data_IF_101572006290
#
_entry.id   IF_101572006290
#
_cell.length_a   1.000
_cell.length_b   1.000
_cell.length_c   1.000
_cell.angle_alpha   90.00
_cell.angle_beta   90.00
_cell.angle_gamma   90.00
#
_symmetry.space_group_name_H-M   'P 1'
#
loop_
_entity.id
_entity.type
_entity.pdbx_description
1 polymer ?
#
# COMPACT_ATOMS: atom_id res chain seq x y z
N UNK A 1 -14.09 0.23 -10.49
CA UNK A 1 -13.04 0.27 -9.17
C UNK A 1 -13.85 -1.11 -8.74
N UNK A 2 -13.32 -2.13 -7.90
CA UNK A 2 -14.01 -3.38 -7.32
C UNK A 2 -14.50 -2.89 -6.51
N UNK A 3 -15.87 -3.09 -6.09
CA UNK A 3 -16.97 -2.96 -5.40
C UNK A 3 -16.09 -3.48 -3.97
N UNK A 4 -15.53 -4.30 -3.91
CA UNK A 4 -15.56 -5.51 -2.90
C UNK A 4 -14.57 -4.68 -2.09
N UNK A 5 -13.70 -3.92 -2.19
CA UNK A 5 -12.73 -3.31 -1.49
C UNK A 5 -13.21 -1.56 -0.36
N UNK A 6 -14.43 -1.57 -0.83
CA UNK A 6 -14.90 0.16 -0.59
C UNK A 6 -15.00 0.04 0.54
N UNK A 7 -15.63 -1.23 1.60
CA UNK A 7 -15.53 -1.28 2.80
C UNK A 7 -14.64 -1.16 3.71
N UNK A 8 -13.47 -1.26 3.23
CA UNK A 8 -12.21 -1.74 3.92
C UNK A 8 -11.84 -0.23 4.27
N UNK A 9 -11.43 -0.16 6.19
CA UNK A 9 -10.78 0.76 6.84
C UNK A 9 -10.05 1.06 5.85
N UNK A 10 -8.72 0.38 5.87
CA UNK A 10 -7.73 0.89 4.85
C UNK A 10 -8.08 1.72 3.76
N UNK A 11 -8.73 0.86 2.92
CA UNK A 11 -8.71 1.72 1.59
C UNK A 11 -9.75 2.34 1.76
N UNK A 12 -10.44 3.05 2.48
CA UNK A 12 -11.33 4.74 2.88
C UNK A 12 -10.25 5.19 2.88
N UNK A 13 -9.12 4.99 4.44
CA UNK A 13 -7.86 6.20 4.25
C UNK A 13 -7.23 6.25 3.51
N UNK A 14 -6.92 5.39 2.39
CA UNK A 14 -6.52 5.68 1.19
C UNK A 14 -6.57 6.70 0.51
N UNK A 15 -8.15 6.16 0.29
CA UNK A 15 -9.24 7.67 -0.50
C UNK A 15 -8.94 8.88 0.10
N UNK A 16 -8.72 8.83 1.30
CA UNK A 16 -8.37 9.88 2.01
C UNK A 16 -7.32 10.83 1.35
N UNK A 17 -6.56 9.86 1.87
CA UNK A 17 -4.70 10.84 1.37
C UNK A 17 -4.83 11.15 -0.04
N UNK A 18 -5.64 10.38 -0.85
CA UNK A 18 -5.58 10.94 -2.58
C UNK A 18 -6.33 11.74 -2.82
N UNK A 19 -7.09 12.16 -2.27
CA UNK A 19 -8.11 13.41 -2.01
C UNK A 19 -7.02 14.20 -1.42
N UNK A 20 -6.71 14.24 -0.16
CA UNK A 20 -6.00 15.38 0.55
C UNK A 20 -4.56 15.58 -0.24
N UNK A 21 -3.88 14.56 -0.98
CA UNK A 21 -2.76 14.64 -1.68
C UNK A 21 -3.30 15.60 -3.20
N UNK A 22 -4.52 15.59 -4.07
CA UNK A 22 -4.66 16.07 -5.12
C UNK A 22 -4.70 17.74 -4.48
N UNK A 23 -5.52 17.82 -3.51
CA UNK A 23 -5.65 19.42 -2.84
C UNK A 23 -4.52 19.77 -2.67
N UNK A 24 -3.79 19.29 -2.28
CA UNK A 24 -2.35 20.49 -2.08
C UNK A 24 -1.39 20.34 -2.82
N UNK A 25 -1.59 19.20 -3.98
CA UNK A 25 -0.63 19.38 -4.41
C UNK A 25 -0.92 20.37 -5.94
N UNK A 26 -2.37 20.26 -6.06
CA UNK A 26 -3.17 21.76 -6.48
C UNK A 26 -2.34 22.92 -6.77
N UNK A 27 -1.87 23.39 -5.21
CA UNK A 27 -0.93 24.64 -4.81
C UNK A 27 -0.01 24.57 -5.50
N UNK A 28 0.21 23.53 -5.90
CA UNK A 28 1.97 23.84 -6.48
C UNK A 28 2.37 24.77 -7.69
N UNK A 29 2.91 25.72 -7.82
CA UNK A 29 3.11 26.49 -8.52
C UNK A 29 3.57 25.41 -10.17
N UNK A 30 3.02 25.93 -11.39
CA UNK A 30 2.66 25.00 -12.34
C UNK A 30 3.87 25.10 -13.22
N UNK A 31 4.92 26.29 -13.08
CA UNK A 31 6.09 26.43 -13.76
C UNK A 31 7.65 26.15 -12.94
N UNK A 32 6.70 25.32 -11.84
CA UNK A 32 7.77 24.56 -10.74
C UNK A 32 7.68 23.26 -11.19
N UNK A 33 9.14 22.79 -12.06
CA UNK A 33 9.15 21.24 -13.06
C UNK A 33 9.11 20.42 -12.14
N UNK A 34 10.07 20.94 -10.68
CA UNK A 34 10.29 20.10 -9.51
C UNK A 34 8.95 19.63 -8.91
N UNK A 35 8.55 20.92 -8.44
CA UNK A 35 7.51 20.41 -7.78
C UNK A 35 6.03 19.38 -8.62
N UNK A 36 6.16 19.79 -9.79
CA UNK A 36 5.19 19.60 -10.70
C UNK A 36 5.38 17.68 -10.72
N UNK A 37 6.92 17.38 -11.13
CA UNK A 37 7.25 16.33 -11.06
C UNK A 37 6.96 15.26 -9.87
N UNK A 38 7.32 16.09 -8.33
CA UNK A 38 6.86 15.55 -7.27
C UNK A 38 4.90 15.53 -7.03
N UNK A 39 4.73 16.08 -6.99
CA UNK A 39 3.07 15.62 -7.20
C UNK A 39 2.73 14.74 -8.58
N UNK A 40 3.23 14.16 -9.58
CA UNK A 40 3.41 13.62 -10.36
C UNK A 40 3.21 12.02 -9.65
N UNK A 41 4.64 11.65 -8.51
CA UNK A 41 5.31 11.14 -8.02
C UNK A 41 3.77 10.54 -6.84
N UNK A 42 3.08 11.75 -6.45
CA UNK A 42 2.99 11.60 -4.97
C UNK A 42 1.77 10.91 -5.34
N UNK A 43 1.14 11.70 -6.49
CA UNK A 43 -0.40 10.75 -7.28
C UNK A 43 -0.40 9.25 -7.75
N UNK A 44 1.27 9.01 -8.14
CA UNK A 44 1.37 7.33 -8.80
C UNK A 44 1.59 7.08 -6.98
N UNK A 45 2.24 6.88 -6.17
CA UNK A 45 2.71 6.52 -5.21
C UNK A 45 0.87 5.68 -4.26
N UNK A 46 0.20 6.75 -4.21
CA UNK A 46 -1.15 7.26 -3.57
C UNK A 46 -2.21 5.85 -4.71
N UNK A 47 -2.07 5.76 -6.24
CA UNK A 47 -2.46 4.86 -7.16
C UNK A 47 -1.96 3.61 -6.56
N UNK A 48 -0.67 3.33 -6.59
CA UNK A 48 0.13 2.29 -6.32
C UNK A 48 -0.63 1.73 -5.07
N UNK A 49 -0.66 2.19 -3.88
CA UNK A 49 -1.37 1.98 -2.32
C UNK A 49 -2.84 1.19 -3.01
N UNK A 50 -3.61 2.16 -3.33
CA UNK A 50 -5.39 1.56 -3.66
C UNK A 50 -4.92 0.27 -4.42
N UNK A 51 -4.02 0.32 -5.52
CA UNK A 51 -3.97 -0.99 -6.64
C UNK A 51 -3.66 -1.77 -5.90
N UNK A 52 -2.38 -1.87 -5.09
CA UNK A 52 -2.19 -3.10 -4.29
C UNK A 52 -2.79 -3.88 -3.25
N UNK A 53 -3.79 -3.00 -2.67
CA UNK A 53 -4.89 -3.19 -1.69
C UNK A 53 -5.83 -4.40 -2.37
N UNK A 54 -6.20 -3.42 -3.32
CA UNK A 54 -7.27 -4.47 -4.20
C UNK A 54 -6.62 -5.80 -4.84
N UNK A 55 -5.35 -5.55 -5.02
CA UNK A 55 -4.41 -6.98 -5.46
C UNK A 55 -4.38 -7.79 -4.57
N UNK A 56 -3.89 -7.59 -3.37
CA UNK A 56 -3.88 -8.64 -2.15
C UNK A 56 -5.37 -8.92 -1.83
N UNK A 57 -6.76 -7.85 -1.51
CA UNK A 57 -8.06 -8.62 -1.37
C UNK A 57 -8.93 -9.71 -2.00
N UNK A 58 -8.37 -9.68 -3.97
CA UNK A 58 -8.50 -9.94 -4.81
C UNK A 58 -7.88 -11.85 -4.44
N UNK A 59 -6.49 -12.31 -4.20
CA UNK A 59 -6.23 -13.29 -3.71
C UNK A 59 -5.79 -13.47 -2.51
N UNK A 60 -5.78 -15.06 -1.89
CA UNK A 60 -5.71 -15.71 -0.88
C UNK A 60 -4.43 -16.22 -0.32
N UNK A 61 -3.28 -15.96 -1.42
CA UNK A 61 -1.99 -16.23 -1.07
C UNK A 61 -1.65 -15.47 -0.39
N UNK A 62 -0.86 -15.80 0.74
CA UNK A 62 -0.29 -15.04 1.88
C UNK A 62 1.26 -14.07 1.16
N UNK A 63 1.76 -15.16 0.63
CA UNK A 63 3.54 -14.65 -0.30
C UNK A 63 2.64 -13.54 -1.09
N UNK A 64 1.62 -13.33 -1.96
CA UNK A 64 1.40 -13.05 -2.75
C UNK A 64 0.54 -11.54 -1.76
N UNK A 65 -0.07 -11.67 -0.89
CA UNK A 65 -0.37 -10.68 -0.10
C UNK A 65 0.68 -9.64 0.28
N UNK A 66 1.96 -10.58 1.15
CA UNK A 66 3.06 -9.91 1.58
C UNK A 66 3.63 -8.91 0.73
N UNK A 67 3.88 -9.40 -0.54
CA UNK A 67 4.56 -8.92 -1.59
C UNK A 67 3.84 -7.46 -1.56
N UNK A 68 2.28 -7.42 -1.47
CA UNK A 68 1.49 -6.44 -2.04
C UNK A 68 1.62 -5.38 -0.79
N UNK A 69 1.84 -5.94 0.28
CA UNK A 69 1.74 -5.09 1.82
C UNK A 69 3.51 -4.42 1.34
N UNK A 70 4.69 -4.80 0.99
CA UNK A 70 5.59 -4.14 0.80
C UNK A 70 5.71 -3.06 0.00
N UNK A 71 5.42 -3.57 -1.21
CA UNK A 71 4.74 -2.24 -2.28
C UNK A 71 4.06 -1.05 -1.74
N UNK A 72 2.95 -1.65 -1.03
CA UNK A 72 2.63 -0.53 -0.41
C UNK A 72 3.01 0.38 1.28
N UNK A 73 3.89 -0.47 1.85
CA UNK A 73 5.01 0.35 2.82
C UNK A 73 5.30 0.96 2.29
N UNK A 74 6.22 0.65 1.27
CA UNK A 74 7.70 1.80 0.31
C UNK A 74 6.75 2.68 -0.11
N UNK A 75 5.51 2.86 -0.85
CA UNK A 75 4.76 4.00 -1.64
C UNK A 75 4.54 5.24 -0.63
N UNK A 76 4.15 4.15 0.41
CA UNK A 76 3.44 5.34 1.72
C UNK A 76 4.48 5.92 2.84
N UNK A 77 5.60 5.37 2.38
CA UNK A 77 6.93 5.96 3.54
C UNK A 77 7.36 6.97 2.01
N UNK A 78 7.08 6.79 1.02
CA UNK A 78 7.70 7.63 -0.43
C UNK A 78 6.63 9.16 0.11
N UNK A 79 5.38 8.98 0.19
CA UNK A 79 4.67 10.02 0.33
C UNK A 79 5.00 10.38 1.73
N UNK A 80 5.31 10.07 2.94
CA UNK A 80 5.81 10.52 3.90
C UNK A 80 6.94 11.31 3.95
N UNK A 81 7.96 10.75 3.20
CA UNK A 81 9.21 11.66 3.28
C UNK A 81 8.77 12.80 2.00
N UNK A 82 8.45 12.89 1.11
CA UNK A 82 8.39 13.80 -0.02
C UNK A 82 7.98 15.54 0.31
N UNK A 83 7.33 15.60 1.43
CA UNK A 83 7.17 16.88 2.29
C UNK A 83 8.44 17.20 3.02
N UNK A 84 9.13 16.89 2.60
CA UNK A 84 10.42 17.09 3.41
C UNK A 84 11.66 18.18 2.60
N UNK A 85 11.47 18.08 1.07
CA UNK A 85 12.07 18.92 0.13
C UNK A 85 10.39 20.01 -0.08
N UNK A 86 9.53 20.03 0.24
CA UNK A 86 8.73 21.18 -0.45
C UNK A 86 9.31 22.54 0.27
N UNK A 87 9.88 23.16 0.97
CA UNK A 87 10.46 24.19 1.73
C UNK A 87 11.65 24.82 0.72
N UNK A 88 12.30 23.14 0.27
CA UNK A 88 13.32 24.25 -0.42
C UNK A 88 13.26 23.97 -1.96
N UNK A 89 12.15 23.78 -2.48
CA UNK A 89 11.83 24.07 -3.06
C UNK A 89 10.73 25.31 -3.73
N UNK A 90 10.22 25.95 -2.80
CA UNK A 90 9.75 27.34 -2.60
C UNK A 90 8.46 27.49 -2.50
N UNK A 91 7.74 25.97 -2.05
CA UNK A 91 6.52 25.65 -1.69
C UNK A 91 5.78 26.27 -0.17
N UNK A 92 5.68 27.45 -0.33
CA UNK A 92 5.02 28.35 0.59
C UNK A 92 4.06 27.79 1.39
N UNK A 93 3.71 26.87 1.56
CA UNK A 93 2.23 26.47 1.85
C UNK A 93 2.43 24.98 2.58
N UNK A 94 4.17 24.83 2.73
CA UNK A 94 4.96 22.94 2.83
C UNK A 94 3.55 22.67 4.17
N UNK A 95 3.52 23.72 5.42
CA UNK A 95 2.58 23.53 6.85
C UNK A 95 1.32 22.48 6.42
N UNK A 96 1.03 22.28 4.98
CA UNK A 96 -0.24 21.79 5.18
C UNK A 96 -0.21 20.29 4.43
N UNK A 97 1.17 20.09 4.37
CA UNK A 97 2.01 18.73 3.94
C UNK A 97 1.86 17.93 5.90
N UNK A 98 1.31 18.45 7.04
CA UNK A 98 1.33 18.07 8.09
C UNK A 98 0.08 17.15 8.44
N UNK A 99 -0.71 17.14 7.34
CA UNK A 99 -2.27 16.83 7.40
C UNK A 99 -1.88 15.17 6.78
N UNK A 100 -1.12 15.60 4.94
CA UNK A 100 -0.73 14.08 4.60
C UNK A 100 0.06 13.34 5.98
N UNK A 101 0.68 13.71 6.48
CA UNK A 101 1.91 13.22 7.66
C UNK A 101 0.76 11.76 8.28
N UNK A 102 0.00 12.89 9.23
CA UNK A 102 -1.12 12.72 10.08
C UNK A 102 -1.97 11.52 9.62
N UNK A 103 -2.60 11.73 7.93
CA UNK A 103 -3.47 10.28 7.62
C UNK A 103 -2.38 8.93 7.20
N UNK A 104 -1.22 9.62 6.64
CA UNK A 104 -0.27 8.59 6.35
C UNK A 104 0.08 7.35 8.16
N UNK A 105 0.14 8.12 8.81
CA UNK A 105 0.11 7.57 10.89
C UNK A 105 -1.28 6.84 10.66
N UNK A 106 -2.61 7.31 10.37
CA UNK A 106 -3.54 6.80 10.79
C UNK A 106 -3.56 5.29 10.24
N UNK A 107 -3.28 5.91 8.75
CA UNK A 107 -2.90 4.62 7.58
C UNK A 107 -2.29 3.56 7.89
N UNK A 108 -0.92 4.04 8.64
CA UNK A 108 -0.12 3.16 9.23
C UNK A 108 -0.56 2.06 10.45
N UNK A 109 -1.67 2.57 11.16
CA UNK A 109 -2.40 2.02 12.12
C UNK A 109 -3.60 0.73 11.45
N UNK A 110 -3.95 0.94 10.70
CA UNK A 110 -4.74 0.13 9.76
C UNK A 110 -4.35 -0.30 9.32
N UNK A 111 -2.75 -0.44 8.48
CA UNK A 111 -2.07 -1.24 7.72
C UNK A 111 -1.18 -2.82 8.41
N UNK A 112 -1.57 -2.02 9.77
CA UNK A 112 -0.54 -3.15 10.83
C UNK A 112 -2.47 -4.06 11.03
N UNK A 113 -3.10 -3.52 11.39
CA UNK A 113 -4.39 -4.32 11.34
C UNK A 113 -4.70 -5.56 10.08
N UNK A 114 -4.68 -4.48 8.95
CA UNK A 114 -4.97 -5.36 8.01
C UNK A 114 -3.90 -6.79 7.53
N UNK A 115 -2.53 -6.50 7.58
CA UNK A 115 -1.76 -7.43 7.52
C UNK A 115 -1.78 -8.31 8.24
N UNK A 116 -2.15 -8.06 9.49
CA UNK A 116 -2.59 -9.39 10.73
C UNK A 116 -3.86 -9.89 10.26
N UNK A 117 -4.39 -9.81 9.71
CA UNK A 117 -5.18 -10.70 9.00
C UNK A 117 -5.01 -12.09 7.94
N UNK A 118 -4.13 -11.48 7.30
CA UNK A 118 -3.70 -12.59 6.45
C UNK A 118 -3.36 -14.19 6.80
N UNK A 119 -3.60 -14.77 6.30
CA UNK A 119 -3.63 -16.29 6.95
C UNK A 119 -2.47 -16.96 6.40
N UNK A 120 -1.53 -17.16 6.90
CA UNK A 120 -0.10 -17.97 7.08
C UNK A 120 -0.12 -19.18 6.48
N UNK A 121 -1.19 -20.39 6.84
CA UNK A 121 -1.55 -20.74 6.21
C UNK A 121 -1.57 -21.23 4.28
N UNK A 122 -2.09 -20.38 3.95
CA UNK A 122 -2.71 -19.81 2.58
C UNK A 122 -1.58 -19.39 1.95
N UNK A 123 -0.25 -20.05 1.30
CA UNK A 123 0.51 -19.80 0.83
C UNK A 123 1.09 -20.88 -0.34
N UNK A 124 2.22 -20.33 -1.41
CA UNK A 124 2.65 -20.74 -2.19
C UNK A 124 4.43 -20.47 -1.70
N UNK A 125 5.16 -21.69 -1.74
CA UNK A 125 6.58 -21.31 -1.49
C UNK A 125 6.94 -20.24 -2.56
N UNK A 126 7.85 -18.92 -1.82
CA UNK A 126 8.52 -17.92 -2.47
C UNK A 126 10.11 -18.76 -2.24
N UNK A 127 10.70 -19.06 -3.76
CA UNK A 127 12.00 -19.23 -3.85
C UNK A 127 12.60 -18.20 -3.53
N UNK A 128 12.19 -16.71 -3.61
CA UNK A 128 13.32 -15.88 -3.16
C UNK A 128 13.50 -15.81 -1.51
N UNK A 129 12.63 -16.21 -1.15
CA UNK A 129 12.24 -16.47 0.64
C UNK A 129 12.15 -15.09 1.40
N UNK A 130 11.87 -13.98 0.76
CA UNK A 130 11.27 -12.94 1.23
C UNK A 130 9.26 -12.36 1.89
N UNK A 131 8.61 -13.26 1.16
CA UNK A 131 7.34 -13.38 1.49
C UNK A 131 6.78 -14.93 1.88
N UNK A 132 7.34 -15.75 2.52
CA UNK A 132 7.76 -17.05 3.00
C UNK A 132 6.70 -16.98 4.58
N UNK A 133 5.90 -17.78 5.06
CA UNK A 133 5.53 -17.40 6.12
C UNK A 133 6.70 -17.86 7.38
N UNK A 134 6.76 -17.62 8.48
CA UNK A 134 7.41 -17.75 10.09
C UNK A 134 8.40 -18.94 9.69
N UNK A 135 9.58 -19.35 9.14
CA UNK A 135 9.78 -20.69 10.18
C UNK A 135 10.09 -21.43 8.38
N UNK A 136 9.39 -20.96 7.17
CA UNK A 136 9.32 -21.80 5.57
C UNK A 136 10.94 -21.03 5.05
N UNK A 137 11.40 -21.90 4.72
CA UNK A 137 13.02 -22.12 3.86
C UNK A 137 12.48 -21.74 2.05
N UNK A 138 12.97 -21.05 1.46
CA UNK A 138 13.16 -21.09 0.20
C UNK A 138 12.77 -22.42 -0.79
N UNK A 139 13.68 -23.22 0.01
CA UNK A 139 13.69 -24.68 -0.34
C UNK A 139 12.61 -26.01 0.38
N UNK A 140 11.85 -25.20 0.73
CA UNK A 140 10.77 -26.22 1.18
C UNK A 140 9.76 -26.55 0.37
N UNK A 141 9.85 -27.96 0.22
CA UNK A 141 8.84 -28.61 -0.65
C UNK A 141 7.55 -29.00 -0.25
N UNK A 142 6.36 -28.00 -0.64
CA UNK A 142 5.23 -28.07 0.03
C UNK A 142 4.82 -28.87 0.01
N UNK A 143 3.97 -29.93 0.53
CA UNK A 143 2.97 -31.07 0.58
C UNK A 143 2.01 -30.72 -0.74
N UNK A 144 1.25 -31.77 -1.31
CA UNK A 144 -0.46 -31.28 -1.52
C UNK A 144 -1.33 -30.86 -0.92
N UNK A 145 -1.80 -31.31 0.43
CA UNK A 145 -2.61 -31.23 1.57
C UNK A 145 -2.25 -29.75 2.19
N UNK A 146 -1.05 -29.03 1.90
CA UNK A 146 -0.86 -27.76 2.43
C UNK A 146 -1.65 -26.92 1.29
N UNK A 147 -1.89 -27.10 0.19
CA UNK A 147 -2.68 -26.48 -1.29
C UNK A 147 -4.18 -26.52 -0.98
N UNK A 148 -5.22 -27.65 -0.36
CA UNK A 148 -5.91 -27.52 -0.35
C UNK A 148 -7.28 -26.85 -0.31
N UNK A 149 -6.54 -24.95 0.21
CA UNK A 149 -7.07 -23.75 0.29
C UNK A 149 -7.10 -23.38 -1.43
N UNK A 150 -6.76 -23.65 -2.26
CA UNK A 150 -6.98 -23.58 -3.60
C UNK A 150 -8.07 -24.32 -3.82
N UNK A 151 -8.26 -25.05 -3.73
CA UNK A 151 -9.88 -26.22 -4.03
C UNK A 151 -10.99 -25.65 -2.94
N UNK A 152 -11.10 -24.81 -2.27
CA UNK A 152 -12.05 -24.23 -1.28
C UNK A 152 -12.42 -23.14 -2.46
N UNK A 153 -13.96 -23.40 -3.24
CA UNK A 153 -14.57 -22.36 -3.61
C UNK A 153 -15.20 -21.57 -2.64
N UNK A 154 -14.66 -19.90 -3.32
CA UNK A 154 -15.30 -18.73 -1.91
C UNK A 154 -16.98 -18.93 -2.17
N UNK A 155 -17.58 -20.12 -1.04
CA UNK A 155 -18.73 -19.77 -0.56
C UNK A 155 -18.88 -18.50 -0.19
N UNK A 156 -19.17 -17.63 -0.96
CA UNK A 156 -19.38 -16.40 -0.47
C UNK A 156 -19.28 -14.95 0.35
#
# INVERSE_FOLDING_TARGET
MNEHTNHLAIYKKAKEIDKTLRIITDLFPEENDYLQSLKSNLLEDIMVIQAKICGAEAVKLYDLKMENAAIIRKAARDIMVSGNSLEMFGFSDAKYYKIIRTLVEDFRLLFIDWVAGFNPKHYIVDDWGLFNPPGISPDYIQRDDELNFLDEDDEN
#
